data_IF_618252185265
#
_entry.id   IF_618252185265
#
_cell.length_a   1.000
_cell.length_b   1.000
_cell.length_c   1.000
_cell.angle_alpha   90.00
_cell.angle_beta   90.00
_cell.angle_gamma   90.00
#
_symmetry.space_group_name_H-M   'P 1'
#
loop_
_entity.id
_entity.type
_entity.pdbx_description
1 polymer ?
#
# COMPACT_ATOMS: atom_id res chain seq x y z
N UNK A 1 23.28 -12.25 27.12
CA UNK A 1 22.85 -11.41 25.55
C UNK A 1 21.30 -11.36 25.73
N UNK A 2 20.92 -9.60 25.54
CA UNK A 2 19.61 -9.66 26.00
C UNK A 2 18.66 -10.58 24.88
N UNK A 3 17.68 -10.95 25.14
CA UNK A 3 16.46 -11.37 24.30
C UNK A 3 15.96 -9.93 23.53
N UNK A 4 16.12 -10.64 21.74
CA UNK A 4 15.01 -9.37 20.96
C UNK A 4 14.04 -8.87 20.92
N UNK A 5 13.30 -8.00 20.92
CA UNK A 5 12.23 -7.27 21.26
C UNK A 5 11.26 -7.80 20.23
N UNK A 6 9.96 -7.76 20.32
CA UNK A 6 8.63 -8.60 19.44
C UNK A 6 9.16 -7.82 18.23
N UNK A 7 9.48 -6.35 18.01
CA UNK A 7 9.55 -5.31 16.95
C UNK A 7 11.21 -5.14 16.17
N UNK A 8 12.10 -6.18 16.94
CA UNK A 8 13.21 -6.43 16.45
C UNK A 8 12.84 -7.68 15.96
N UNK A 9 12.72 -8.31 15.99
CA UNK A 9 12.50 -9.63 15.48
C UNK A 9 11.93 -9.39 14.00
N UNK A 10 10.48 -8.84 13.90
CA UNK A 10 10.03 -8.15 12.89
C UNK A 10 10.79 -7.27 11.90
N UNK A 11 11.93 -6.58 12.70
CA UNK A 11 13.14 -5.63 12.05
C UNK A 11 13.53 -6.41 11.07
N UNK A 12 14.51 -7.44 11.76
CA UNK A 12 15.53 -8.14 11.45
C UNK A 12 14.59 -9.05 10.51
N UNK A 13 13.39 -9.75 10.54
CA UNK A 13 12.77 -10.38 9.35
C UNK A 13 13.13 -9.56 8.12
N UNK A 14 12.42 -8.61 7.85
CA UNK A 14 11.73 -7.84 6.86
C UNK A 14 13.39 -7.26 6.14
N UNK A 15 14.33 -6.73 7.40
CA UNK A 15 16.04 -6.46 6.54
C UNK A 15 16.40 -7.92 5.92
N UNK A 16 15.98 -8.79 6.57
CA UNK A 16 16.89 -9.75 5.90
C UNK A 16 15.93 -10.44 4.58
N UNK A 17 14.77 -10.09 4.19
CA UNK A 17 14.24 -10.28 3.01
C UNK A 17 14.52 -9.57 2.20
N UNK A 18 14.56 -8.37 2.89
CA UNK A 18 15.12 -7.04 1.70
C UNK A 18 16.41 -7.01 0.91
N UNK A 19 17.05 -7.63 1.72
CA UNK A 19 19.20 -7.69 1.43
C UNK A 19 18.84 -9.02 0.51
N UNK A 20 17.83 -10.40 0.96
CA UNK A 20 17.84 -11.85 -0.04
C UNK A 20 16.88 -10.88 -1.46
N UNK A 21 16.18 -10.44 -1.50
CA UNK A 21 15.59 -10.27 -2.51
C UNK A 21 16.75 -9.24 -3.62
N UNK A 22 17.16 -8.62 -2.64
CA UNK A 22 18.55 -7.53 -3.58
C UNK A 22 19.38 -8.40 -4.26
N UNK A 23 19.87 -9.63 -3.59
CA UNK A 23 21.14 -10.80 -3.87
C UNK A 23 20.36 -11.36 -4.86
N UNK A 24 19.16 -12.01 -4.91
CA UNK A 24 19.03 -12.95 -5.46
C UNK A 24 17.81 -12.75 -7.16
N UNK A 25 17.48 -11.86 -6.88
CA UNK A 25 16.02 -10.94 -7.84
C UNK A 25 17.16 -9.85 -9.23
N UNK A 26 16.92 -10.46 -10.31
CA UNK A 26 17.63 -9.54 -11.42
C UNK A 26 17.20 -8.37 -11.14
N UNK A 27 16.04 -7.80 -11.38
CA UNK A 27 15.30 -6.28 -11.06
C UNK A 27 14.72 -6.20 -10.40
N UNK A 28 14.47 -6.33 -8.78
CA UNK A 28 13.90 -5.78 -7.81
C UNK A 28 13.25 -4.01 -8.26
N UNK A 29 12.06 -3.80 -7.61
CA UNK A 29 11.54 -2.51 -7.30
C UNK A 29 10.73 -2.79 -5.99
N UNK A 30 10.47 -1.43 -5.16
CA UNK A 30 9.69 -0.95 -4.08
C UNK A 30 8.74 -0.32 -5.28
N UNK A 31 7.45 -1.00 -4.31
CA UNK A 31 6.18 -0.04 -4.69
C UNK A 31 6.09 0.94 -3.45
N UNK A 32 5.29 2.16 -3.68
CA UNK A 32 5.51 3.38 -3.01
C UNK A 32 4.05 3.72 -2.88
N UNK A 33 3.35 3.22 -2.31
CA UNK A 33 2.17 4.09 -1.91
C UNK A 33 1.41 5.12 -1.53
N UNK A 34 2.68 5.63 -0.72
CA UNK A 34 2.54 6.53 0.36
C UNK A 34 1.77 6.34 1.54
N UNK A 35 1.07 4.96 1.89
CA UNK A 35 0.64 4.73 2.73
C UNK A 35 1.63 4.56 4.02
N UNK A 36 1.16 4.44 5.60
CA UNK A 36 1.73 4.38 6.74
C UNK A 36 2.41 2.97 6.29
N UNK A 37 1.98 2.10 5.89
CA UNK A 37 2.92 0.34 5.94
C UNK A 37 3.88 0.92 4.39
N UNK A 38 3.90 1.40 3.16
CA UNK A 38 5.02 2.12 2.92
C UNK A 38 5.75 2.48 3.36
N UNK A 39 5.77 3.74 4.14
CA UNK A 39 6.59 4.36 4.52
C UNK A 39 7.38 3.54 5.63
N UNK A 40 7.32 2.49 6.18
CA UNK A 40 7.55 1.62 6.95
C UNK A 40 8.62 1.04 6.19
N UNK A 41 8.01 0.21 5.11
CA UNK A 41 8.86 -0.36 3.76
C UNK A 41 10.29 0.46 3.33
N UNK A 42 9.70 1.69 3.23
CA UNK A 42 10.98 2.76 2.94
C UNK A 42 11.57 2.59 4.24
N UNK A 43 11.52 3.27 4.95
CA UNK A 43 12.54 3.24 6.32
C UNK A 43 13.54 1.77 6.69
N UNK A 44 12.62 0.54 6.32
CA UNK A 44 13.31 -0.70 6.42
C UNK A 44 14.32 -1.05 5.35
N UNK A 45 13.90 -0.70 4.02
CA UNK A 45 14.68 -0.23 2.97
C UNK A 45 16.01 0.44 3.39
N UNK A 46 16.18 1.71 3.83
CA UNK A 46 16.54 2.33 3.89
C UNK A 46 18.02 1.83 5.03
N UNK A 47 17.03 1.93 6.17
CA UNK A 47 18.19 0.58 7.43
C UNK A 47 19.05 -0.42 7.02
N UNK A 48 18.14 -1.38 5.73
CA UNK A 48 18.99 -2.32 5.83
C UNK A 48 20.24 -2.23 4.89
N UNK A 49 20.43 -1.41 3.99
CA UNK A 49 21.37 -1.00 3.31
C UNK A 49 22.56 0.21 3.53
N UNK A 50 21.80 0.32 5.02
CA UNK A 50 22.97 1.58 5.28
C UNK A 50 24.49 1.28 5.73
N UNK A 51 25.32 2.25 5.32
CA UNK A 51 25.55 3.39 4.77
C UNK A 51 25.03 3.68 3.60
N UNK A 52 24.91 2.60 2.51
CA UNK A 52 24.45 3.12 0.96
C UNK A 52 22.99 3.41 0.81
N UNK A 53 22.40 3.82 -0.45
CA UNK A 53 21.23 3.89 -0.25
C UNK A 53 20.84 2.11 -1.35
N UNK A 54 18.98 1.57 -0.88
CA UNK A 54 18.92 0.46 -1.51
C UNK A 54 19.26 0.11 -3.16
N UNK A 55 19.45 -1.00 -3.40
CA UNK A 55 20.06 -1.00 -4.75
C UNK A 55 18.89 -1.50 -5.68
N UNK A 56 17.82 -0.44 -4.97
CA UNK A 56 16.59 -0.71 -6.75
C UNK A 56 16.22 0.50 -6.01
N UNK A 57 15.31 0.81 -7.42
CA UNK A 57 14.42 2.20 -7.56
C UNK A 57 12.99 2.17 -6.15
N UNK A 58 11.95 2.71 -6.57
CA UNK A 58 10.82 2.86 -5.84
C UNK A 58 10.26 3.67 -6.83
N UNK A 59 8.76 3.10 -6.86
CA UNK A 59 7.77 3.04 -7.80
C UNK A 59 6.60 3.69 -7.27
N UNK A 60 6.17 4.45 -7.69
CA UNK A 60 4.87 4.87 -7.11
C UNK A 60 3.32 5.10 -8.28
N UNK A 61 2.51 4.05 -8.28
CA UNK A 61 1.50 4.12 -9.47
C UNK A 61 0.32 5.14 -8.96
N UNK A 62 0.51 6.47 -10.31
CA UNK A 62 -0.27 7.87 -9.84
C UNK A 62 -1.72 6.93 -10.90
N UNK A 63 -3.07 7.04 -10.00
CA UNK A 63 -3.96 6.85 -10.89
C UNK A 63 -4.92 8.07 -10.82
N UNK A 64 -4.28 9.31 -10.53
CA UNK A 64 -4.48 10.44 -10.53
C UNK A 64 -5.49 10.80 -10.07
N UNK A 65 -5.93 10.14 -9.28
CA UNK A 65 -6.59 10.49 -8.00
C UNK A 65 -6.32 10.13 -6.39
N UNK A 66 -4.97 11.00 -6.23
CA UNK A 66 -4.37 10.59 -5.11
C UNK A 66 -5.22 12.05 -4.23
N UNK A 67 -5.07 12.08 -2.99
CA UNK A 67 -4.84 13.73 -2.39
C UNK A 67 -3.48 14.10 -2.57
N UNK A 68 -4.00 15.63 -2.44
CA UNK A 68 -2.95 16.14 -2.87
C UNK A 68 -1.97 16.31 -1.78
N UNK A 69 -2.14 15.99 -0.81
CA UNK A 69 -1.34 15.75 0.70
C UNK A 69 -0.30 15.24 0.60
N UNK A 70 -0.82 13.52 -0.15
CA UNK A 70 -0.31 12.17 -0.30
C UNK A 70 0.80 12.69 -1.54
N UNK A 71 0.65 13.44 -2.36
CA UNK A 71 1.16 13.83 -3.96
C UNK A 71 2.61 14.46 -3.24
N UNK A 72 2.32 15.61 -2.88
CA UNK A 72 3.13 16.66 -1.79
C UNK A 72 4.21 15.71 -0.88
N UNK A 73 3.51 14.92 0.09
CA UNK A 73 4.47 14.42 1.07
C UNK A 73 5.45 13.38 -0.19
N UNK A 74 4.88 12.45 -1.14
CA UNK A 74 6.08 11.56 -1.64
C UNK A 74 6.96 12.60 -2.29
N UNK A 75 6.73 13.67 -3.00
CA UNK A 75 8.19 14.41 -3.56
C UNK A 75 8.32 15.05 -2.49
N UNK A 76 8.34 15.77 -1.65
CA UNK A 76 9.08 15.71 -0.39
C UNK A 76 10.42 14.62 0.59
N UNK A 77 9.48 13.23 0.59
CA UNK A 77 10.27 12.13 1.29
C UNK A 77 11.17 11.68 -0.12
N UNK A 78 11.03 11.72 -1.19
CA UNK A 78 11.76 11.25 -2.57
C UNK A 78 13.06 12.35 -2.53
N UNK A 79 12.94 13.58 -2.13
CA UNK A 79 14.01 14.57 -2.41
C UNK A 79 14.78 14.57 -1.53
N UNK A 80 13.92 14.51 0.34
CA UNK A 80 15.22 13.97 1.36
C UNK A 80 15.68 12.97 1.29
N UNK A 81 14.95 12.16 0.79
CA UNK A 81 15.45 10.41 0.87
C UNK A 81 16.50 10.19 0.00
N UNK A 82 16.77 11.02 -0.98
CA UNK A 82 17.59 10.79 -2.29
C UNK A 82 16.94 9.56 -3.28
N UNK A 83 16.17 9.49 -2.79
CA UNK A 83 15.40 7.70 -3.31
C UNK A 83 15.49 7.97 -4.99
N UNK A 84 15.70 6.99 -6.13
CA UNK A 84 15.15 7.01 -7.34
C UNK A 84 13.71 6.62 -7.94
N UNK A 85 12.49 7.43 -7.54
CA UNK A 85 11.39 7.98 -7.73
C UNK A 85 10.93 7.57 -8.82
N UNK A 86 10.23 6.37 -9.37
CA UNK A 86 9.57 6.10 -10.61
C UNK A 86 8.29 6.71 -10.07
N UNK A 87 7.52 7.74 -11.04
CA UNK A 87 6.02 7.73 -11.21
C UNK A 87 5.56 7.00 -12.52
N UNK A 88 4.52 6.29 -12.38
CA UNK A 88 4.36 5.49 -13.67
C UNK A 88 2.29 5.90 -13.63
N UNK A 89 2.14 6.42 -14.64
CA UNK A 89 0.42 6.39 -14.90
C UNK A 89 0.18 5.93 -16.44
N UNK A 90 -0.83 5.44 -16.15
CA UNK A 90 -1.85 4.44 -17.42
C UNK A 90 -2.07 5.67 -18.42
N UNK A 91 -1.44 6.25 -19.43
CA UNK A 91 -1.50 7.41 -19.91
C UNK A 91 -3.20 7.15 -21.37
N UNK A 92 -3.19 5.12 -21.64
CA UNK A 92 -4.05 5.23 -22.59
C UNK A 92 -5.53 5.21 -21.11
N UNK A 93 -5.76 4.95 -19.91
CA UNK A 93 -7.18 5.33 -19.55
C UNK A 93 -7.04 7.12 -19.19
N UNK A 94 -5.76 7.45 -18.89
CA UNK A 94 -6.40 9.41 -18.97
C UNK A 94 -6.89 9.71 -19.82
N UNK A 95 -6.10 9.05 -21.32
CA UNK A 95 -6.74 10.09 -22.53
C UNK A 95 -8.20 9.88 -22.64
N UNK A 96 -8.70 8.16 -22.10
CA UNK A 96 -10.21 7.93 -22.11
C UNK A 96 -10.98 8.89 -21.07
N UNK A 97 -10.21 9.28 -20.32
CA UNK A 97 -11.25 10.13 -19.36
C UNK A 97 -11.39 9.19 -17.93
N UNK A 98 -10.85 8.14 -17.83
CA UNK A 98 -11.26 6.88 -16.83
C UNK A 98 -11.29 7.58 -15.40
N UNK A 99 -12.48 7.65 -14.59
CA UNK A 99 -12.36 8.24 -13.04
C UNK A 99 -13.05 7.26 -12.74
N UNK A 100 -13.11 7.55 -11.11
CA UNK A 100 -13.52 6.61 -10.11
C UNK A 100 -15.36 6.83 -9.99
N UNK A 101 -16.39 8.34 -10.46
CA UNK A 101 -17.36 8.77 -10.66
C UNK A 101 -17.88 7.78 -11.56
N UNK A 102 -17.90 7.79 -12.83
CA UNK A 102 -18.21 7.30 -13.83
C UNK A 102 -18.17 5.86 -14.52
N UNK A 103 -16.64 5.34 -13.28
CA UNK A 103 -16.49 3.68 -14.22
C UNK A 103 -15.89 2.72 -12.76
N UNK A 104 -16.55 3.05 -11.54
CA UNK A 104 -16.92 2.47 -10.31
C UNK A 104 -15.45 1.33 -10.19
N UNK A 105 -15.92 0.23 -10.44
CA UNK A 105 -14.24 -0.77 -10.26
C UNK A 105 -13.69 -1.16 -11.20
N UNK A 106 -14.08 -0.40 -12.71
CA UNK A 106 -13.54 -0.44 -13.85
C UNK A 106 -12.11 0.58 -13.66
N UNK A 107 -12.12 1.92 -12.81
CA UNK A 107 -11.38 2.78 -12.54
C UNK A 107 -10.06 2.10 -11.83
N UNK A 108 -10.70 1.23 -11.09
CA UNK A 108 -9.50 0.76 -9.93
C UNK A 108 -8.34 -0.27 -10.96
N UNK A 109 -9.62 -1.17 -11.66
CA UNK A 109 -8.72 -2.17 -12.86
C UNK A 109 -7.72 -1.38 -13.44
N UNK A 110 -8.32 -0.42 -14.42
CA UNK A 110 -7.33 -0.19 -15.70
C UNK A 110 -6.67 1.44 -15.08
N UNK A 111 -6.93 2.09 -14.42
CA UNK A 111 -5.84 2.92 -13.73
C UNK A 111 -4.64 2.66 -12.29
N UNK A 112 -5.09 1.04 -11.84
CA UNK A 112 -3.78 0.51 -10.68
C UNK A 112 -3.32 -0.66 -11.22
N UNK A 113 -4.42 -1.27 -11.29
CA UNK A 113 -3.66 -3.18 -11.58
C UNK A 113 -3.22 -3.20 -13.11
N UNK A 114 -4.12 -2.81 -14.37
CA UNK A 114 -3.06 -2.57 -15.50
C UNK A 114 -1.80 -1.51 -15.77
N UNK A 115 -1.97 -0.61 -15.19
CA UNK A 115 -0.81 0.18 -15.12
C UNK A 115 0.29 -0.47 -13.95
N UNK A 116 0.16 -1.25 -13.06
CA UNK A 116 1.55 -1.74 -12.24
C UNK A 116 1.82 -2.71 -13.15
N UNK A 117 0.96 -3.49 -14.08
CA UNK A 117 1.48 -4.48 -14.83
C UNK A 117 2.35 -4.08 -15.99
N UNK A 118 1.77 -3.17 -16.76
CA UNK A 118 2.34 -2.05 -17.90
C UNK A 118 3.79 -1.80 -17.26
N UNK A 119 3.95 -0.82 -15.84
CA UNK A 119 4.91 -0.57 -15.49
C UNK A 119 6.06 -1.73 -14.96
N UNK A 120 5.43 -2.69 -14.80
CA UNK A 120 6.18 -3.85 -14.22
C UNK A 120 6.79 -4.36 -15.77
N UNK A 121 6.59 -4.46 -16.60
CA UNK A 121 6.48 -5.15 -17.96
C UNK A 121 7.47 -4.16 -18.86
N UNK A 122 6.96 -2.62 -19.02
CA UNK A 122 7.80 -1.58 -19.29
C UNK A 122 9.65 -1.52 -18.65
N UNK A 123 9.85 -1.76 -18.01
CA UNK A 123 10.89 -1.56 -17.12
C UNK A 123 11.41 -3.12 -16.36
N UNK A 124 10.67 -3.80 -17.26
CA UNK A 124 11.56 -5.60 -16.25
C UNK A 124 11.68 -5.65 -15.54
N UNK A 125 11.04 -5.20 -14.12
CA UNK A 125 11.24 -5.64 -13.20
C UNK A 125 10.59 -7.14 -12.62
N UNK A 126 11.50 -7.84 -12.22
CA UNK A 126 11.35 -9.51 -11.65
C UNK A 126 10.87 -9.42 -10.10
N UNK A 127 10.88 -8.45 -9.35
CA UNK A 127 10.51 -9.05 -8.04
C UNK A 127 10.28 -7.13 -7.87
N UNK A 128 8.95 -7.27 -7.39
CA UNK A 128 8.44 -6.12 -6.45
C UNK A 128 7.56 -5.97 -4.82
N UNK A 129 8.31 -5.31 -4.34
CA UNK A 129 8.27 -5.20 -2.86
C UNK A 129 6.99 -4.49 -2.46
N UNK A 130 6.06 -4.74 -1.97
CA UNK A 130 4.87 -4.58 -1.23
C UNK A 130 4.39 -4.60 0.31
N UNK A 131 3.86 -3.77 0.55
CA UNK A 131 3.29 -3.14 2.08
C UNK A 131 1.99 -4.47 2.63
N UNK A 132 1.63 -5.77 1.89
CA UNK A 132 0.87 -6.16 2.20
C UNK A 132 1.24 -7.17 3.33
N UNK A 133 0.00 -7.31 4.09
CA UNK A 133 -0.07 -8.09 5.50
C UNK A 133 -1.25 -8.90 5.56
N UNK A 134 -0.78 -9.99 6.37
CA UNK A 134 -1.27 -11.63 6.55
C UNK A 134 -2.92 -10.83 7.67
N UNK A 135 -2.60 -10.36 8.35
CA UNK A 135 -3.79 -9.28 9.24
C UNK A 135 -4.85 -8.48 8.64
N UNK A 136 -4.27 -7.53 7.79
CA UNK A 136 -4.89 -6.91 6.75
C UNK A 136 -6.43 -7.37 6.29
N UNK A 137 -6.28 -8.93 5.38
CA UNK A 137 -7.24 -9.76 5.34
C UNK A 137 -7.34 -11.05 4.74
N UNK A 138 -8.32 -11.64 5.06
CA UNK A 138 -7.89 -13.37 4.85
C UNK A 138 -7.14 -13.83 3.57
N UNK A 139 -7.47 -13.30 2.61
CA UNK A 139 -6.59 -13.72 1.18
C UNK A 139 -5.36 -13.47 1.49
N UNK A 140 -4.94 -12.27 1.82
CA UNK A 140 -3.17 -12.29 2.49
C UNK A 140 -2.54 -13.23 3.45
N UNK A 141 -3.27 -14.10 4.10
CA UNK A 141 -3.08 -14.88 4.81
C UNK A 141 -2.29 -16.35 4.11
N UNK A 142 -3.00 -16.04 2.73
CA UNK A 142 -3.08 -17.43 1.47
C UNK A 142 -1.99 -16.78 0.83
N UNK A 143 -1.47 -15.90 0.67
CA UNK A 143 -0.12 -15.89 0.13
C UNK A 143 0.69 -15.73 0.52
N UNK A 144 2.30 -16.21 -0.20
CA UNK A 144 3.69 -16.22 1.13
C UNK A 144 4.31 -14.82 0.97
N UNK A 145 5.22 -15.07 1.68
CA UNK A 145 6.27 -13.40 1.74
C UNK A 145 6.61 -13.51 0.26
N UNK A 146 6.92 -14.92 -0.34
CA UNK A 146 6.98 -14.07 -2.14
C UNK A 146 6.47 -14.87 -2.81
N UNK A 147 5.66 -13.83 -3.05
CA UNK A 147 4.62 -14.88 -3.64
C UNK A 147 4.87 -14.89 -5.50
N UNK A 148 4.68 -16.08 -5.81
CA UNK A 148 4.87 -16.05 -7.53
C UNK A 148 3.58 -15.63 -8.30
N UNK A 149 4.03 -15.22 -9.15
CA UNK A 149 3.35 -14.15 -10.72
C UNK A 149 3.96 -15.07 -11.82
N UNK A 150 2.95 -15.83 -12.38
CA UNK A 150 2.65 -16.21 -13.63
C UNK A 150 2.90 -15.24 -14.77
N UNK A 151 3.11 -15.34 -16.06
CA UNK A 151 3.35 -15.06 -17.13
C UNK A 151 2.60 -13.85 -17.41
N UNK A 152 1.02 -14.13 -17.16
CA UNK A 152 0.09 -12.89 -16.94
C UNK A 152 0.06 -11.81 -15.80
N UNK A 153 0.88 -12.31 -14.95
CA UNK A 153 1.69 -11.74 -13.90
C UNK A 153 0.16 -12.01 -12.95
N UNK A 154 -0.66 -12.70 -12.84
CA UNK A 154 -1.78 -13.54 -11.79
C UNK A 154 -1.48 -14.13 -10.68
N UNK A 155 -1.35 -14.20 -9.86
CA UNK A 155 -1.28 -15.18 -8.49
C UNK A 155 -1.59 -16.51 -8.62
N UNK A 156 -0.79 -17.29 -8.41
CA UNK A 156 -1.19 -18.50 -8.54
C UNK A 156 -0.32 -19.43 -7.72
N UNK A 157 -2.00 -20.08 -6.81
CA UNK A 157 -1.72 -20.76 -5.31
C UNK A 157 -1.32 -22.07 -5.34
N UNK A 158 -1.22 -22.75 -6.63
CA UNK A 158 -1.32 -24.13 -6.85
C UNK A 158 0.26 -24.46 -7.48
N UNK A 159 1.24 -22.97 -7.32
CA UNK A 159 2.59 -23.10 -8.01
C UNK A 159 3.36 -22.56 -6.75
N UNK A 160 2.45 -22.40 -5.57
CA UNK A 160 3.36 -21.31 -4.36
C UNK A 160 4.06 -22.26 -3.80
N UNK A 161 5.31 -21.90 -3.48
CA UNK A 161 6.46 -22.71 -2.97
C UNK A 161 6.76 -22.57 -1.11
N UNK A 162 6.81 -23.86 -0.99
CA UNK A 162 6.81 -23.87 0.79
C UNK A 162 8.22 -22.42 1.46
N UNK A 163 7.73 -21.90 2.18
CA UNK A 163 8.61 -21.03 3.50
C UNK A 163 8.98 -21.56 4.28
N UNK A 164 9.65 -22.87 4.45
CA UNK A 164 10.14 -23.54 5.58
C UNK A 164 11.53 -22.74 6.21
N UNK A 165 11.36 -22.77 7.54
CA UNK A 165 12.75 -22.53 8.05
C UNK A 165 13.38 -20.59 7.69
N UNK A 166 12.19 -20.25 6.66
CA UNK A 166 13.04 -18.74 6.61
C UNK A 166 13.84 -18.96 4.98
N UNK A 167 13.54 -20.24 4.55
CA UNK A 167 14.46 -20.38 2.98
C UNK A 167 13.00 -19.88 2.21
N UNK A 168 13.75 -19.16 1.11
CA UNK A 168 12.89 -18.67 0.54
C UNK A 168 13.19 -18.84 -1.38
N UNK A 169 12.90 -19.13 -2.28
CA UNK A 169 12.65 -19.99 -3.41
C UNK A 169 12.62 -18.63 -4.35
N UNK A 170 13.39 -17.86 -4.17
CA UNK A 170 13.62 -16.73 -5.89
C UNK A 170 13.54 -16.73 -7.22
N UNK A 171 13.32 -18.02 -7.39
CA UNK A 171 13.91 -19.04 -8.89
C UNK A 171 13.02 -18.55 -9.72
N UNK A 172 12.61 -17.85 -11.01
CA UNK A 172 11.57 -17.70 -11.33
C UNK A 172 11.81 -18.00 -13.63
N UNK A 173 10.64 -18.12 -13.91
CA UNK A 173 11.58 -18.55 -15.58
C UNK A 173 11.29 -16.96 -16.19
N UNK A 174 11.36 -17.45 -17.54
CA UNK A 174 11.16 -16.50 -18.59
C UNK A 174 10.16 -15.57 -18.14
N UNK A 175 9.48 -14.20 -18.31
CA UNK A 175 8.17 -13.64 -18.28
C UNK A 175 7.12 -14.20 -16.84
N UNK A 176 7.85 -14.84 -15.56
CA UNK A 176 7.49 -15.05 -14.52
C UNK A 176 7.99 -13.34 -13.84
N UNK A 177 7.39 -13.40 -12.48
CA UNK A 177 7.48 -12.13 -11.19
C UNK A 177 7.36 -12.79 -10.32
N UNK A 178 8.12 -11.69 -8.85
CA UNK A 178 7.32 -12.23 -7.32
C UNK A 178 6.98 -11.19 -7.28
N UNK A 179 6.14 -11.06 -6.13
CA UNK A 179 5.70 -9.91 -5.16
C UNK A 179 6.15 -10.49 -4.07
N UNK A 180 6.66 -9.97 -3.41
CA UNK A 180 7.59 -9.83 -1.93
C UNK A 180 7.12 -8.78 -0.86
N UNK A 181 6.77 -9.89 0.51
CA UNK A 181 6.27 -9.00 1.54
C UNK A 181 6.40 -8.70 2.66
N UNK A 182 7.65 -7.81 2.99
CA UNK A 182 8.64 -7.98 3.75
C UNK A 182 7.84 -7.89 5.37
N UNK A 183 6.85 -7.56 5.22
CA UNK A 183 5.80 -7.09 6.62
C UNK A 183 4.89 -7.95 6.74
N UNK A 184 4.62 -9.21 5.83
CA UNK A 184 3.44 -10.02 6.20
C UNK A 184 3.28 -10.76 7.16
N UNK A 185 4.09 -10.18 8.42
CA UNK A 185 3.63 -11.16 9.60
C UNK A 185 3.72 -10.30 10.72
N UNK A 186 3.27 -8.78 10.46
CA UNK A 186 3.15 -7.66 11.01
C UNK A 186 1.96 -7.18 11.23
N UNK A 187 1.20 -6.97 12.06
CA UNK A 187 0.08 -6.70 12.33
C UNK A 187 -0.07 -4.94 11.96
N UNK A 188 -1.33 -4.39 12.14
CA UNK A 188 -1.48 -2.92 12.21
C UNK A 188 -0.97 -2.24 13.25
N UNK A 189 -1.31 -3.09 14.64
CA UNK A 189 -0.71 -2.35 15.78
C UNK A 189 1.07 -2.47 15.82
N UNK A 190 1.68 -3.53 15.08
CA UNK A 190 3.12 -3.67 14.97
C UNK A 190 3.90 -2.19 14.05
N UNK A 191 2.72 -2.40 13.21
CA UNK A 191 3.10 -0.72 12.28
C UNK A 191 3.22 0.42 12.95
N UNK A 192 2.04 0.46 13.80
CA UNK A 192 1.68 1.84 14.72
C UNK A 192 2.91 2.49 15.80
N UNK A 193 3.07 1.29 16.17
CA UNK A 193 4.43 0.98 17.12
C UNK A 193 5.96 1.32 16.69
N UNK A 194 5.77 0.78 15.54
CA UNK A 194 7.15 1.33 14.97
C UNK A 194 7.30 2.13 14.50
N UNK A 195 6.34 2.60 13.91
CA UNK A 195 6.29 4.22 13.32
C UNK A 195 6.40 5.37 14.52
N UNK A 196 5.95 4.73 15.83
CA UNK A 196 6.44 5.84 16.80
C UNK A 196 7.92 5.53 17.26
N UNK A 197 8.70 4.38 17.14
CA UNK A 197 9.66 3.88 17.84
C UNK A 197 10.75 4.63 16.82
N UNK A 198 10.67 4.32 15.77
CA UNK A 198 11.95 4.93 14.80
C UNK A 198 11.69 6.43 13.86
N UNK A 199 10.21 7.03 15.06
CA UNK A 199 9.99 8.12 14.45
C UNK A 199 9.88 8.37 13.11
N UNK A 200 8.95 7.56 12.31
CA UNK A 200 8.94 7.84 10.81
C UNK A 200 7.93 8.37 10.82
N UNK A 201 8.31 9.44 9.84
CA UNK A 201 7.12 10.42 8.88
C UNK A 201 6.10 9.82 8.11
N UNK A 202 5.28 10.43 8.16
CA UNK A 202 3.94 9.50 7.59
C UNK A 202 3.20 11.01 6.94
N UNK A 203 2.28 10.58 6.39
CA UNK A 203 1.47 11.83 5.52
C UNK A 203 0.32 12.32 6.38
N UNK A 204 0.32 13.59 6.60
CA UNK A 204 -0.57 14.23 7.69
C UNK A 204 -1.96 13.56 7.74
N UNK A 205 -2.38 12.69 6.48
CA UNK A 205 -4.19 12.85 6.63
C UNK A 205 -4.53 11.44 7.39
N UNK A 206 -3.28 10.55 8.04
CA UNK A 206 -3.47 9.74 9.35
C UNK A 206 -4.18 10.59 10.89
N UNK A 207 -3.55 11.84 10.92
CA UNK A 207 -3.87 12.70 12.19
C UNK A 207 -5.11 13.29 11.52
N UNK A 208 -5.88 13.41 12.80
CA UNK A 208 -7.07 14.03 12.61
C UNK A 208 -6.91 15.56 12.15
N UNK A 209 -7.94 16.23 11.51
CA UNK A 209 -7.83 17.88 10.97
C UNK A 209 -9.44 18.07 10.50
N UNK A 210 -9.39 19.01 10.71
CA UNK A 210 -11.19 19.58 10.04
C UNK A 210 -10.70 19.75 8.69
N UNK A 211 -11.70 18.81 7.98
CA UNK A 211 -11.40 18.90 6.46
C UNK A 211 -12.94 18.52 5.56
N UNK A 212 -12.89 19.46 4.71
CA UNK A 212 -14.28 19.35 3.82
C UNK A 212 -14.51 17.80 3.63
N UNK A 213 -16.07 17.64 3.92
CA UNK A 213 -16.31 16.31 3.58
C UNK A 213 -17.85 16.35 3.08
N UNK A 214 -18.20 15.07 2.58
CA UNK A 214 -19.64 14.61 2.62
C UNK A 214 -19.53 13.19 2.64
N UNK A 215 -20.72 13.33 3.12
CA UNK A 215 -21.41 11.86 3.77
C UNK A 215 -22.00 11.49 2.60
N UNK A 216 -21.71 10.08 2.19
CA UNK A 216 -22.18 9.56 1.18
C UNK A 216 -22.68 7.84 1.65
N UNK A 217 -23.79 7.19 1.37
CA UNK A 217 -23.84 5.80 2.09
C UNK A 217 -23.40 5.43 3.23
N UNK A 218 -22.99 5.96 3.52
CA UNK A 218 -22.62 5.42 5.17
C UNK A 218 -21.29 5.58 5.46
N UNK A 219 -20.24 6.50 4.22
CA UNK A 219 -19.01 6.80 4.20
C UNK A 219 -18.91 8.44 4.38
N UNK A 220 -18.02 8.71 5.27
CA UNK A 220 -17.05 10.16 5.15
C UNK A 220 -16.16 10.30 4.12
N UNK A 221 -16.40 11.31 3.36
CA UNK A 221 -15.28 11.25 1.86
C UNK A 221 -15.13 12.63 1.68
N UNK A 222 -13.64 12.74 2.04
CA UNK A 222 -13.79 14.29 1.69
C UNK A 222 -13.25 14.55 0.27
N UNK A 223 -13.59 15.83 0.14
CA UNK A 223 -13.75 16.42 -0.54
C UNK A 223 -12.12 17.20 -1.06
N UNK A 224 -11.20 16.98 -1.77
CA UNK A 224 -9.95 16.97 -1.91
C UNK A 224 -9.79 18.44 -2.88
N UNK A 225 -10.26 18.20 -4.08
CA UNK A 225 -10.69 19.29 -5.29
C UNK A 225 -12.03 19.44 -5.75
N UNK A 226 -11.51 20.47 -6.92
CA UNK A 226 -13.33 20.67 -8.14
C UNK A 226 -13.57 19.79 -8.77
N UNK A 227 -12.83 18.38 -8.56
CA UNK A 227 -13.36 17.27 -9.85
C UNK A 227 -14.26 16.36 -8.76
N UNK A 228 -14.86 16.66 -7.41
CA UNK A 228 -15.83 15.82 -6.90
C UNK A 228 -17.13 15.96 -7.23
N UNK A 229 -17.52 15.13 -7.37
CA UNK A 229 -19.05 15.15 -8.09
C UNK A 229 -19.74 15.23 -7.30
N UNK A 230 -20.99 16.37 -6.90
CA UNK A 230 -21.72 15.91 -5.50
C UNK A 230 -22.80 15.32 -6.11
N UNK A 231 -23.82 14.51 -5.41
CA UNK A 231 -25.04 14.24 -5.90
C UNK A 231 -26.06 15.59 -5.17
N UNK A 232 -27.11 15.07 -5.94
CA UNK A 232 -28.39 16.02 -5.47
C UNK A 232 -29.25 15.67 -3.74
N UNK A 233 -28.72 16.85 -3.50
CA UNK A 233 -29.26 16.91 -1.66
C UNK A 233 -27.60 16.72 -0.82
N UNK A 234 -26.41 16.45 -1.33
CA UNK A 234 -25.38 16.19 -0.92
C UNK A 234 -24.45 17.64 -0.17
N UNK A 235 -24.34 17.95 0.84
CA UNK A 235 -23.44 18.91 1.43
C UNK A 235 -22.23 19.16 1.76
N UNK A 236 -21.71 20.09 1.64
CA UNK A 236 -20.08 19.75 1.98
C UNK A 236 -20.19 20.04 3.20
N UNK A 237 -19.82 19.65 4.20
CA UNK A 237 -19.76 19.92 5.51
C UNK A 237 -17.96 19.97 6.00
N UNK A 238 -17.33 20.54 7.49
CA UNK A 238 -16.30 20.28 7.89
C UNK A 238 -16.61 19.60 9.22
N UNK A 239 -15.87 18.53 9.48
CA UNK A 239 -15.60 17.48 10.37
C UNK A 239 -13.92 17.49 10.71
N UNK A 240 -13.91 17.01 11.72
CA UNK A 240 -12.44 16.72 12.06
C UNK A 240 -12.52 14.58 11.69
N UNK A 241 -11.43 15.01 11.04
CA UNK A 241 -11.61 13.53 10.35
C UNK A 241 -9.72 13.37 10.23
N UNK A 242 -10.15 11.95 9.89
CA UNK A 242 -8.76 11.22 9.61
C UNK A 242 -8.78 10.10 8.99
N UNK A 243 -7.56 9.49 8.35
CA UNK A 243 -7.82 7.93 7.69
C UNK A 243 -7.29 6.59 8.33
N UNK A 244 -7.64 6.02 8.45
CA UNK A 244 -6.76 4.83 8.71
C UNK A 244 -6.15 4.01 7.30
N UNK A 245 -7.14 4.51 5.85
CA UNK A 245 -6.19 3.44 4.67
C UNK A 245 -6.31 4.45 4.03
N UNK A 246 -5.17 4.78 2.93
CA UNK A 246 -4.95 5.55 1.92
C UNK A 246 -5.09 4.89 0.97
N UNK A 247 -6.07 5.21 -0.47
CA UNK A 247 -6.06 4.83 -1.45
C UNK A 247 -5.98 6.23 -2.74
N UNK A 248 -7.24 6.26 -3.38
CA UNK A 248 -7.88 7.28 -4.27
C UNK A 248 -8.80 7.47 -3.53
N UNK A 249 -8.91 9.36 -3.28
CA UNK A 249 -9.64 10.30 -2.32
C UNK A 249 -11.33 9.79 -2.22
N UNK A 250 -11.94 9.63 -3.54
CA UNK A 250 -13.06 9.48 -3.15
C UNK A 250 -13.56 7.75 -3.90
N UNK A 251 -13.17 6.68 -2.94
CA UNK A 251 -13.06 5.61 -2.63
C UNK A 251 -12.23 5.45 -1.42
N UNK A 252 -11.98 6.14 -0.63
CA UNK A 252 -11.35 6.05 0.54
C UNK A 252 -11.86 6.53 1.84
N UNK A 253 -12.80 6.10 2.80
CA UNK A 253 -13.22 6.71 3.68
C UNK A 253 -12.56 7.03 4.75
N UNK A 254 -13.16 8.36 5.13
CA UNK A 254 -12.68 8.80 6.53
C UNK A 254 -13.20 8.49 7.56
N UNK A 255 -12.81 8.81 8.40
CA UNK A 255 -13.40 8.67 10.04
C UNK A 255 -13.14 9.15 11.03
N UNK A 256 -14.16 10.14 11.70
CA UNK A 256 -14.60 10.95 12.82
C UNK A 256 -13.42 10.76 14.04
N UNK A 257 -12.94 11.79 14.13
CA UNK A 257 -11.62 11.26 15.14
C UNK A 257 -10.73 12.26 16.06
N UNK A 258 -10.92 12.67 16.83
CA UNK A 258 -9.72 13.79 17.33
C UNK A 258 -8.21 13.09 17.64
N UNK A 259 -7.79 12.22 17.15
CA UNK A 259 -6.49 11.45 17.47
C UNK A 259 -5.13 12.63 16.78
N UNK A 260 -4.98 13.45 17.44
CA UNK A 260 -3.64 14.51 16.55
C UNK A 260 -2.18 13.96 16.91
N UNK A 261 -1.98 12.84 17.38
CA UNK A 261 -0.42 12.58 17.90
C UNK A 261 -0.84 10.75 17.88
N UNK A 262 0.81 10.24 17.40
CA UNK A 262 0.48 8.72 17.41
C UNK A 262 0.54 8.06 18.62
N UNK A 263 0.44 8.66 19.64
CA UNK A 263 -0.16 8.14 20.99
C UNK A 263 -1.95 7.74 20.98
N UNK A 264 -2.27 8.43 20.64
CA UNK A 264 -3.85 8.61 20.20
C UNK A 264 -4.15 8.01 19.01
N UNK A 265 -3.60 7.76 17.80
CA UNK A 265 -3.64 7.00 16.78
C UNK A 265 -3.78 5.65 17.36
N UNK A 266 -2.71 5.41 18.05
CA UNK A 266 -2.42 3.96 18.81
C UNK A 266 -3.78 3.27 19.61
N UNK A 267 -3.72 4.34 20.51
CA UNK A 267 -4.57 4.13 21.32
C UNK A 267 -6.23 3.93 20.89
N UNK A 268 -6.78 4.42 19.70
CA UNK A 268 -7.99 4.67 18.82
C UNK A 268 -7.67 3.33 18.05
N UNK A 269 -6.06 2.93 17.86
CA UNK A 269 -6.01 1.07 16.76
C UNK A 269 -6.34 0.02 18.09
N UNK A 270 -6.19 0.40 18.96
CA UNK A 270 -6.28 -1.03 19.93
C UNK A 270 -7.55 -1.00 20.46
N UNK A 271 -8.41 -0.02 20.69
CA UNK A 271 -9.88 0.29 20.71
C UNK A 271 -10.70 -0.44 19.69
N UNK A 272 -10.28 -0.59 18.54
CA UNK A 272 -10.97 -0.49 16.86
C UNK A 272 -11.08 -2.01 17.36
N UNK A 273 -12.79 -2.63 17.07
CA UNK A 273 -12.75 -4.10 16.53
C UNK A 273 -12.99 -4.53 15.50
N UNK A 274 -13.02 -3.60 14.03
CA UNK A 274 -12.64 -3.62 13.10
C UNK A 274 -11.70 -3.41 12.56
N UNK A 275 -11.51 -4.02 11.17
CA UNK A 275 -10.15 -4.33 10.20
C UNK A 275 -10.29 -2.64 9.95
N UNK A 276 -8.40 -2.18 9.51
CA UNK A 276 -8.44 -1.11 8.92
C UNK A 276 -9.59 -0.79 7.69
N UNK A 277 -9.71 -1.72 6.59
CA UNK A 277 -10.10 -2.05 5.29
C UNK A 277 -11.68 -1.55 5.40
N UNK A 278 -12.20 -1.74 6.76
CA UNK A 278 -13.71 -1.54 6.80
C UNK A 278 -13.95 0.18 5.96
N UNK A 279 -13.11 0.84 6.35
CA UNK A 279 -13.53 2.46 5.40
C UNK A 279 -13.04 2.81 3.42
N UNK A 280 -12.74 1.15 3.29
CA UNK A 280 -12.62 1.64 1.98
C UNK A 280 -13.63 0.86 1.04
N UNK A 281 -14.23 1.73 0.36
CA UNK A 281 -16.11 1.84 -0.40
C UNK A 281 -15.53 1.34 -1.52
N UNK A 282 -14.20 0.94 -2.15
CA UNK A 282 -14.17 -0.03 -3.12
C UNK A 282 -13.97 -1.63 -2.87
N UNK A 283 -14.06 -1.62 -1.37
CA UNK A 283 -14.40 -3.18 -0.73
C UNK A 283 -15.92 -3.47 -0.20
N UNK A 284 -16.57 -2.81 -0.39
CA UNK A 284 -17.94 -3.15 -0.64
C UNK A 284 -18.72 -3.84 -1.68
N UNK A 285 -17.92 -3.17 -2.75
CA UNK A 285 -18.43 -3.68 -3.83
C UNK A 285 -18.83 -5.24 -4.69
N UNK A 286 -17.85 -5.70 -3.25
CA UNK A 286 -17.48 -7.22 -3.74
C UNK A 286 -17.97 -7.97 -3.06
N UNK A 287 -18.52 -9.46 -2.61
CA UNK A 287 -18.36 -10.14 -1.68
C UNK A 287 -17.05 -10.60 -1.14
N UNK A 288 -17.14 -12.09 -0.10
CA UNK A 288 -15.48 -12.51 0.62
C UNK A 288 -14.38 -12.73 -0.31
N UNK A 289 -15.12 -13.40 -1.68
CA UNK A 289 -14.03 -13.94 -2.78
C UNK A 289 -13.70 -12.44 -3.83
N UNK A 290 -13.58 -11.32 -3.27
CA UNK A 290 -13.24 -10.53 -3.91
C UNK A 290 -11.89 -9.64 -4.34
N UNK A 291 -11.32 -10.25 -3.38
CA UNK A 291 -9.67 -9.80 -2.91
C UNK A 291 -9.02 -10.65 -3.46
N UNK A 292 -9.52 -12.26 -3.49
CA UNK A 292 -8.83 -13.43 -4.09
C UNK A 292 -9.34 -13.71 -5.53
N UNK A 293 -9.81 -12.88 -6.23
CA UNK A 293 -10.29 -13.20 -7.51
C UNK A 293 -9.19 -11.57 -8.34
N UNK A 294 -9.60 -10.54 -7.71
CA UNK A 294 -8.65 -9.39 -7.94
C UNK A 294 -7.06 -9.69 -8.31
N UNK A 295 -6.51 -10.62 -7.10
CA UNK A 295 -5.17 -11.21 -7.57
C UNK A 295 -4.76 -11.95 -8.25
N UNK A 296 -5.96 -12.62 -8.98
CA UNK A 296 -5.83 -13.85 -9.93
C UNK A 296 -5.62 -12.65 -10.98
N UNK A 297 -6.16 -11.33 -11.28
CA UNK A 297 -6.16 -10.74 -12.19
C UNK A 297 -4.65 -9.62 -12.08
N UNK A 298 -3.62 -10.03 -11.09
CA UNK A 298 -2.78 -9.69 -10.95
C UNK A 298 -2.58 -8.03 -9.80
N UNK A 299 -4.35 -7.77 -9.10
CA UNK A 299 -4.20 -7.07 -8.48
C UNK A 299 -2.65 -7.42 -7.14
N UNK A 300 -2.50 -6.22 -6.80
CA UNK A 300 -1.48 -6.10 -5.55
C UNK A 300 -1.51 -5.95 -3.96
#
# INVERSE_FOLDING_TARGET
>A
MGTLSHLDELEAEAIYIMREVAAECEKPVMLYSIGKDSSVMLHLAMKAFYPEKPPFPFMHIDTTWKFKEMIEFRDKVAKEKGIDMIVYTNEEGVKQGINPFDHGSAYTDIMKTQALKQALTKYGFTAAFGGGRRDEEKSRAKERIFSFRNKEQAWDPKNQRPEVWKLYNTQIKQGESMRVFPISNWTEKDIWQYIQRENIEIVPLYYAAERPVVERDGNIIMVDDDRMKLRPGEKIEHKSVRFRTLGCYPLTGGIESTAHTLDEIIDETLSAVDSERTSRVIDHDGGAASMERRKKEGYF
#
